data_IF_456059803335
#
_entry.id   IF_456059803335
#
_cell.length_a   1.000
_cell.length_b   1.000
_cell.length_c   1.000
_cell.angle_alpha   90.00
_cell.angle_beta   90.00
_cell.angle_gamma   90.00
#
_symmetry.space_group_name_H-M   'P 1'
#
loop_
_entity.id
_entity.type
_entity.pdbx_description
1 polymer ?
#
# COMPACT_ATOMS: atom_id res chain seq x y z
N UNK A 1 -12.59 -12.60 22.49
CA UNK A 1 -13.30 -12.70 20.88
C UNK A 1 -12.22 -11.61 20.05
N UNK A 2 -12.01 -11.86 19.03
CA UNK A 2 -11.22 -10.92 17.96
C UNK A 2 -11.00 -9.54 18.72
N UNK A 3 -9.86 -8.53 18.60
CA UNK A 3 -9.74 -7.03 18.75
C UNK A 3 -9.44 -6.47 17.89
N UNK A 4 -9.73 -6.65 16.99
CA UNK A 4 -9.59 -6.12 15.28
C UNK A 4 -10.41 -6.94 14.19
N UNK A 5 -10.62 -6.16 12.94
CA UNK A 5 -11.08 -6.54 11.66
C UNK A 5 -10.20 -5.94 10.86
N UNK A 6 -9.40 -6.22 9.50
CA UNK A 6 -8.70 -5.99 8.80
C UNK A 6 -9.52 -6.27 7.22
N UNK A 7 -10.59 -6.41 7.39
CA UNK A 7 -11.20 -7.02 5.87
C UNK A 7 -11.69 -5.55 4.85
N UNK A 8 -12.01 -4.51 5.79
CA UNK A 8 -12.41 -3.65 4.88
C UNK A 8 -11.09 -2.68 3.92
N UNK A 9 -11.90 -1.89 3.28
CA UNK A 9 -11.59 -0.59 2.01
C UNK A 9 -12.08 0.43 2.45
N UNK A 10 -10.95 1.49 2.30
CA UNK A 10 -11.70 2.92 2.32
C UNK A 10 -11.09 3.44 1.56
N UNK A 11 -11.57 4.71 1.08
CA UNK A 11 -10.89 5.75 -0.41
C UNK A 11 -9.76 5.97 -0.43
N UNK A 12 -9.05 5.67 0.80
CA UNK A 12 -7.87 6.16 1.25
C UNK A 12 -7.27 6.35 2.54
N UNK A 13 -6.17 6.61 3.39
CA UNK A 13 -5.84 6.29 4.62
C UNK A 13 -7.37 6.91 5.41
N UNK A 14 -7.66 6.41 6.53
CA UNK A 14 -8.50 6.49 7.22
C UNK A 14 -8.31 5.67 9.08
N UNK A 15 -8.43 6.28 9.60
CA UNK A 15 -8.66 6.80 11.37
C UNK A 15 -9.52 4.92 11.68
N UNK A 16 -8.43 4.11 11.85
CA UNK A 16 -9.22 3.09 12.79
C UNK A 16 -10.58 3.19 13.50
N UNK A 17 -11.98 3.29 13.37
CA UNK A 17 -12.94 3.26 14.35
C UNK A 17 -12.78 1.75 15.25
N UNK A 18 -13.39 2.27 16.45
CA UNK A 18 -13.69 0.91 17.00
C UNK A 18 -15.55 0.89 17.46
N UNK A 19 -16.07 -0.62 17.24
CA UNK A 19 -17.12 -0.27 17.22
C UNK A 19 -17.32 -1.62 17.50
N UNK A 20 -18.29 -1.77 18.39
CA UNK A 20 -18.59 -3.60 19.33
C UNK A 20 -17.61 -3.66 20.07
N UNK A 21 -16.78 -2.96 20.11
CA UNK A 21 -15.42 -3.47 20.87
C UNK A 21 -14.50 -4.04 20.10
N UNK A 22 -14.56 -4.06 18.64
CA UNK A 22 -13.51 -4.14 17.55
C UNK A 22 -13.43 -2.94 16.83
N UNK A 23 -11.59 -3.14 16.76
CA UNK A 23 -11.32 -2.04 15.93
C UNK A 23 -11.04 -2.05 14.50
N UNK A 24 -11.43 -1.13 13.44
CA UNK A 24 -11.56 -1.70 12.09
C UNK A 24 -10.59 -1.36 11.37
N UNK A 25 -9.33 -1.48 10.85
CA UNK A 25 -8.00 -1.37 9.76
C UNK A 25 -9.04 -1.87 8.31
N UNK A 26 -8.33 -0.64 7.73
CA UNK A 26 -9.36 -1.05 6.09
C UNK A 26 -8.35 0.02 5.45
N UNK A 27 -7.77 -0.92 4.49
CA UNK A 27 -6.73 -0.85 3.88
C UNK A 27 -7.57 0.30 2.39
N UNK A 28 -6.33 0.96 2.39
CA UNK A 28 -6.63 2.78 1.77
C UNK A 28 -6.62 2.26 0.50
N UNK A 29 -7.71 3.28 -0.93
CA UNK A 29 -7.32 2.96 -2.11
C UNK A 29 -6.36 4.10 -2.40
N UNK A 30 -5.19 4.39 -2.79
CA UNK A 30 -3.80 5.04 -2.98
C UNK A 30 -4.28 5.34 -4.45
N UNK A 31 -3.77 6.91 -4.54
CA UNK A 31 -3.18 7.22 -6.48
C UNK A 31 -2.43 6.34 -7.47
N UNK A 32 -2.89 6.22 -8.19
CA UNK A 32 -1.27 5.23 -9.16
C UNK A 32 -1.57 6.06 -10.66
N UNK A 33 -0.64 6.01 -11.11
CA UNK A 33 -0.15 6.15 -12.24
C UNK A 33 -0.78 7.44 -13.07
N UNK A 34 -0.41 8.02 -14.56
CA UNK A 34 -1.18 9.51 -14.76
C UNK A 34 -2.14 9.72 -14.66
N UNK A 35 -3.12 8.89 -14.42
CA UNK A 35 -4.60 9.56 -14.38
C UNK A 35 -4.90 9.87 -12.85
N UNK A 36 -3.73 8.90 -12.20
CA UNK A 36 -3.85 9.29 -10.72
C UNK A 36 -5.79 8.43 -9.99
N UNK A 37 -6.19 7.35 -10.82
CA UNK A 37 -6.94 6.43 -10.44
C UNK A 37 -6.42 5.35 -9.20
N UNK A 38 -7.34 5.51 -8.41
CA UNK A 38 -7.47 4.46 -7.15
C UNK A 38 -6.94 3.60 -7.35
N UNK A 39 -6.08 2.54 -6.59
CA UNK A 39 -5.98 1.48 -6.40
C UNK A 39 -6.14 1.08 -4.84
N UNK A 40 -6.54 -0.09 -4.81
CA UNK A 40 -6.27 -0.50 -2.99
C UNK A 40 -4.51 -0.64 -2.41
N UNK A 41 -4.36 -0.34 -2.00
CA UNK A 41 -2.78 -0.33 -1.42
C UNK A 41 -2.57 -1.78 -0.94
N UNK A 42 -2.77 -2.63 -2.33
CA UNK A 42 -2.45 -3.98 -1.85
C UNK A 42 -1.82 -4.33 -3.48
N UNK A 43 -0.17 -5.50 -2.97
CA UNK A 43 0.46 -5.93 -4.04
C UNK A 43 -0.86 -6.59 -5.61
N UNK A 44 -1.74 -7.58 -4.99
CA UNK A 44 -2.27 -7.94 -5.94
C UNK A 44 -3.28 -6.90 -6.97
N UNK A 45 -3.69 -5.86 -6.15
CA UNK A 45 -4.41 -4.96 -6.52
C UNK A 45 -3.83 -4.52 -7.92
N UNK A 46 -2.57 -4.06 -7.16
CA UNK A 46 -1.54 -3.64 -8.49
C UNK A 46 -1.10 -4.14 -9.14
N UNK A 47 -0.55 -5.68 -9.10
CA UNK A 47 -0.54 -6.68 -10.01
C UNK A 47 -1.40 -6.61 -11.30
N UNK A 48 -2.65 -6.44 -11.03
CA UNK A 48 -3.94 -6.93 -11.81
C UNK A 48 -4.41 -5.45 -12.48
N UNK A 49 -3.92 -4.26 -11.64
CA UNK A 49 -3.15 -2.92 -12.72
C UNK A 49 -2.44 -2.92 -13.68
N UNK A 50 -1.12 -3.52 -13.39
CA UNK A 50 -0.47 -3.56 -14.04
C UNK A 50 -0.17 -4.38 -15.55
N UNK A 51 -0.77 -5.25 -15.44
CA UNK A 51 -0.47 -6.41 -15.99
C UNK A 51 -1.70 -7.34 -16.04
N UNK A 52 -2.91 -6.90 -15.46
CA UNK A 52 -4.37 -7.38 -16.03
C UNK A 52 -4.41 -8.78 -15.27
N UNK A 53 -3.38 -9.23 -14.21
CA UNK A 53 -2.92 -10.36 -13.77
C UNK A 53 -1.96 -11.62 -14.46
N UNK A 54 -1.49 -11.25 -15.04
CA UNK A 54 -0.38 -12.25 -15.57
C UNK A 54 0.94 -11.72 -15.53
N UNK A 55 2.07 -12.64 -15.32
CA UNK A 55 3.39 -12.36 -15.33
C UNK A 55 3.82 -11.66 -16.62
N UNK A 56 4.69 -10.50 -16.58
CA UNK A 56 5.58 -9.86 -17.61
C UNK A 56 6.92 -9.52 -16.45
N UNK A 57 7.50 -9.92 -16.46
CA UNK A 57 9.02 -9.87 -15.84
C UNK A 57 9.98 -8.94 -16.65
N UNK A 58 9.29 -8.72 -17.97
CA UNK A 58 10.31 -7.55 -18.92
C UNK A 58 10.10 -6.34 -18.17
N UNK A 59 8.71 -5.95 -17.46
CA UNK A 59 8.26 -5.05 -17.21
C UNK A 59 8.22 -4.90 -15.50
N UNK A 60 9.22 -5.81 -14.73
CA UNK A 60 8.73 -5.65 -13.40
C UNK A 60 9.86 -4.50 -12.71
N UNK A 61 10.76 -3.81 -13.55
CA UNK A 61 11.30 -2.77 -12.89
C UNK A 61 10.43 -1.30 -13.00
N UNK A 62 9.54 -1.40 -14.33
CA UNK A 62 8.47 -0.09 -14.94
C UNK A 62 7.33 -0.65 -13.40
N UNK A 63 7.00 -1.58 -13.25
CA UNK A 63 6.54 -1.60 -12.29
C UNK A 63 6.54 -1.14 -10.47
N UNK A 64 7.72 -1.45 -10.25
CA UNK A 64 8.56 -1.43 -8.91
C UNK A 64 8.72 -0.09 -9.02
N UNK A 65 8.61 0.36 -10.24
CA UNK A 65 9.05 2.23 -10.15
C UNK A 65 7.43 3.02 -9.76
N UNK A 66 6.35 2.62 -10.68
CA UNK A 66 5.06 2.78 -10.57
C UNK A 66 4.41 2.34 -9.05
N UNK A 67 5.12 1.59 -8.40
CA UNK A 67 4.50 0.91 -7.05
C UNK A 67 4.74 1.65 -5.84
N UNK A 68 6.33 1.75 -6.08
CA UNK A 68 7.14 2.88 -5.32
C UNK A 68 6.59 4.33 -5.30
N UNK A 69 6.36 4.61 -6.38
CA UNK A 69 5.63 6.03 -6.48
C UNK A 69 4.35 6.22 -6.24
N UNK A 70 3.48 5.48 -6.11
CA UNK A 70 2.00 5.06 -5.89
C UNK A 70 2.37 5.48 -4.24
N UNK A 71 3.31 4.44 -3.35
CA UNK A 71 3.42 4.14 -2.11
C UNK A 71 4.10 5.78 -1.36
N UNK A 72 4.84 5.83 -2.20
CA UNK A 72 5.59 7.43 -1.46
C UNK A 72 4.60 8.45 -1.86
N UNK A 73 3.60 8.60 -2.59
CA UNK A 73 3.17 9.50 -2.56
C UNK A 73 1.58 9.79 -1.79
N UNK A 74 1.59 8.39 -1.35
CA UNK A 74 -0.07 8.00 0.18
C UNK A 74 0.52 8.77 0.83
N UNK A 75 2.37 8.13 1.02
CA UNK A 75 2.74 8.56 2.73
C UNK A 75 3.11 10.04 2.48
N UNK A 76 3.42 10.68 1.65
CA UNK A 76 4.46 11.86 1.87
C UNK A 76 2.66 13.05 2.04
N UNK A 77 1.50 12.29 1.64
CA UNK A 77 0.41 13.30 1.62
C UNK A 77 -0.10 13.12 3.11
N UNK A 78 0.56 11.75 3.89
CA UNK A 78 -0.01 12.06 5.38
C UNK A 78 1.05 12.76 6.21
N UNK A 79 2.59 12.15 5.62
CA UNK A 79 3.66 12.72 6.27
C UNK A 79 3.43 14.22 6.69
N UNK A 80 2.96 15.15 5.16
CA UNK A 80 3.02 16.72 5.25
C UNK A 80 1.41 16.84 5.88
N UNK A 81 0.70 15.70 6.01
CA UNK A 81 -0.57 16.45 6.27
C UNK A 81 -1.42 15.61 7.34
N UNK A 82 -2.35 14.84 7.53
CA UNK A 82 -2.86 14.39 8.62
C UNK A 82 -2.82 13.07 9.57
N UNK A 83 -1.52 12.98 9.45
CA UNK A 83 -0.32 11.82 9.65
C UNK A 83 -2.06 10.52 10.01
N UNK A 84 -2.74 10.32 9.16
CA UNK A 84 -3.46 8.82 9.40
C UNK A 84 -2.96 7.71 9.00
N UNK A 85 -2.24 6.96 9.73
CA UNK A 85 -2.08 5.62 9.50
C UNK A 85 -2.34 5.41 7.74
N UNK A 86 -1.24 4.78 7.04
CA UNK A 86 -1.03 4.28 6.06
C UNK A 86 -0.93 2.30 6.16
N UNK A 87 -2.05 1.94 5.66
CA UNK A 87 -1.85 0.60 5.83
C UNK A 87 -1.34 0.02 4.41
N UNK A 88 -0.39 -0.95 3.80
CA UNK A 88 -0.29 -1.51 2.54
C UNK A 88 -0.55 -3.05 2.66
N UNK A 89 -0.90 -3.88 2.14
CA UNK A 89 -1.02 -5.15 1.94
C UNK A 89 -0.33 -5.87 0.93
N UNK A 90 0.07 -7.23 1.63
CA UNK A 90 1.30 -7.77 0.43
C UNK A 90 0.90 -9.38 0.80
N UNK A 91 0.90 -10.03 -0.03
CA UNK A 91 1.37 -11.61 -0.51
C UNK A 91 2.40 -11.77 -0.17
N UNK A 92 2.45 -13.23 0.37
CA UNK A 92 3.79 -13.87 0.25
C UNK A 92 4.04 -14.59 -1.28
N UNK A 93 4.00 -13.64 -2.15
CA UNK A 93 4.18 -14.09 -3.72
C UNK A 93 4.68 -12.88 -4.73
N UNK A 94 6.12 -13.58 -5.13
CA UNK A 94 6.42 -12.95 -6.26
C UNK A 94 5.98 -12.58 -7.54
N UNK A 95 4.80 -11.84 -7.33
CA UNK A 95 3.92 -11.26 -8.49
C UNK A 95 5.14 -10.48 -9.09
N UNK A 96 4.88 -10.39 -10.66
CA UNK A 96 5.72 -9.89 -11.49
C UNK A 96 7.35 -10.11 -11.44
N UNK A 97 7.85 -10.60 -11.25
CA UNK A 97 9.30 -11.09 -10.73
C UNK A 97 9.64 -9.94 -9.67
N UNK A 98 8.79 -10.11 -8.81
CA UNK A 98 9.04 -9.77 -7.46
C UNK A 98 9.08 -8.30 -6.93
N UNK A 99 8.31 -7.33 -8.34
CA UNK A 99 7.86 -5.98 -8.59
C UNK A 99 7.71 -5.22 -7.69
N UNK A 100 6.65 -5.87 -6.64
CA UNK A 100 5.93 -4.79 -5.52
C UNK A 100 6.60 -4.92 -4.24
N UNK A 101 7.38 -6.31 -4.46
CA UNK A 101 7.95 -6.47 -3.37
C UNK A 101 9.65 -5.79 -2.92
N UNK A 102 10.13 -5.34 -4.25
CA UNK A 102 11.69 -4.68 -4.71
C UNK A 102 10.87 -3.36 -4.28
N UNK A 103 9.32 -2.76 -4.66
CA UNK A 103 9.22 -1.17 -4.46
C UNK A 103 8.54 -1.06 -3.09
N UNK A 104 8.34 -2.17 -2.48
CA UNK A 104 7.92 -1.79 -0.76
C UNK A 104 9.20 -2.12 0.12
N UNK A 105 10.31 -3.06 -0.05
CA UNK A 105 11.70 -2.83 0.27
C UNK A 105 12.20 -1.74 -0.02
N UNK A 106 12.40 -0.94 -1.29
CA UNK A 106 12.60 0.22 -1.34
C UNK A 106 11.92 1.60 -0.35
N UNK A 107 10.59 1.01 -0.37
CA UNK A 107 9.84 2.29 -0.03
C UNK A 107 9.74 2.22 1.68
N UNK A 108 10.37 1.24 2.58
CA UNK A 108 10.56 1.07 3.99
C UNK A 108 11.82 1.12 3.93
N UNK A 109 13.00 1.03 3.63
CA UNK A 109 14.21 1.48 3.56
C UNK A 109 14.50 3.03 3.94
N UNK A 110 13.48 3.66 2.93
CA UNK A 110 13.76 5.27 3.59
C UNK A 110 12.98 6.03 4.39
N UNK A 111 11.88 5.02 4.35
CA UNK A 111 10.43 5.76 5.29
C UNK A 111 10.40 5.16 6.62
N UNK A 112 10.73 3.93 6.66
CA UNK A 112 10.81 3.39 8.48
C UNK A 112 12.10 3.59 9.30
N UNK A 113 12.96 4.44 8.29
CA UNK A 113 14.24 4.88 8.78
C UNK A 113 14.14 6.15 9.27
N UNK A 114 13.10 6.77 9.00
CA UNK A 114 12.93 8.23 9.66
C UNK A 114 12.69 8.83 11.12
N UNK A 115 12.94 9.35 11.99
CA UNK A 115 12.97 9.74 12.97
C UNK A 115 11.21 9.50 14.06
N UNK A 116 10.60 9.66 13.34
CA UNK A 116 8.76 10.26 13.30
C UNK A 116 7.92 9.56 12.74
N UNK A 117 8.70 8.17 12.32
CA UNK A 117 8.07 7.41 11.50
C UNK A 117 7.72 6.12 12.35
N UNK A 118 6.51 5.42 12.10
CA UNK A 118 6.93 3.91 13.25
C UNK A 118 6.34 2.58 11.52
N UNK A 119 7.07 2.17 11.60
CA UNK A 119 6.31 1.02 10.46
C UNK A 119 6.34 -0.71 11.62
N UNK A 120 4.61 -0.56 11.74
CA UNK A 120 4.33 -1.73 13.02
C UNK A 120 3.79 -2.66 12.25
N UNK A 121 3.57 -3.92 12.66
CA UNK A 121 2.86 -5.18 12.22
C UNK A 121 1.56 -5.50 13.30
#
# INVERSE_FOLDING_TARGET
GYLFDASGVSRGPARPPTRDGITRFSLPQIPEGPDTRRVIAMDYNLYIRHSGGFERPSKANEFADRTYDAFRAAFDAQYQGKRIPLELGFHFTLMNDGAYWNALERFAGEVCTRPDVECIS
#
